data_IF_296443304535
#
_entry.id   IF_296443304535
#
_cell.length_a   1.000
_cell.length_b   1.000
_cell.length_c   1.000
_cell.angle_alpha   90.00
_cell.angle_beta   90.00
_cell.angle_gamma   90.00
#
_symmetry.space_group_name_H-M   'P 1'
#
loop_
_entity.id
_entity.type
_entity.pdbx_description
1 polymer ?
#
# COMPACT_ATOMS: atom_id res chain seq x y z
N UNK A 1 -20.60 20.19 -4.75
CA UNK A 1 -21.30 18.76 -4.22
C UNK A 1 -21.07 17.57 -4.16
N UNK A 2 -21.52 16.58 -5.64
CA UNK A 2 -21.31 15.64 -6.22
C UNK A 2 -20.30 15.67 -6.67
N UNK A 3 -18.83 16.39 -7.28
CA UNK A 3 -17.83 16.61 -7.33
C UNK A 3 -16.98 16.31 -6.09
N UNK A 4 -17.37 16.78 -5.08
CA UNK A 4 -16.50 16.84 -3.56
C UNK A 4 -17.18 15.27 -2.76
N UNK A 5 -18.07 14.75 -3.13
CA UNK A 5 -18.95 13.80 -2.88
C UNK A 5 -17.96 12.32 -3.79
N UNK A 6 -17.86 12.46 -4.55
CA UNK A 6 -16.90 11.77 -5.53
C UNK A 6 -15.02 11.56 -5.68
N UNK A 7 -14.73 12.72 -4.88
CA UNK A 7 -13.29 12.91 -4.08
C UNK A 7 -13.31 12.21 -3.14
N UNK A 8 -14.36 11.96 -1.93
CA UNK A 8 -13.99 11.68 -0.75
C UNK A 8 -14.17 10.16 -0.80
N UNK A 9 -15.20 9.75 -1.69
CA UNK A 9 -15.63 8.71 -1.72
C UNK A 9 -13.78 7.37 -2.29
N UNK A 10 -13.25 8.22 -2.65
CA UNK A 10 -11.68 7.79 -2.94
C UNK A 10 -10.98 7.48 -1.54
N UNK A 11 -10.73 8.46 -0.78
CA UNK A 11 -10.51 8.40 0.64
C UNK A 11 -11.54 7.34 1.56
N UNK A 12 -12.55 7.43 1.29
CA UNK A 12 -12.77 6.36 2.60
C UNK A 12 -12.59 5.07 2.02
N UNK A 13 -13.05 4.36 0.74
CA UNK A 13 -12.67 3.39 -0.10
C UNK A 13 -11.10 2.73 0.81
N UNK A 14 -10.43 3.90 0.51
CA UNK A 14 -9.04 3.78 1.42
C UNK A 14 -8.89 3.08 2.81
N UNK A 15 -9.38 4.15 3.71
CA UNK A 15 -9.81 3.46 5.07
C UNK A 15 -10.56 2.29 4.87
N UNK A 16 -11.41 2.02 4.56
CA UNK A 16 -12.40 0.71 4.22
C UNK A 16 -11.35 -0.61 3.55
N UNK A 17 -10.80 0.05 3.27
CA UNK A 17 -9.92 -1.06 2.42
C UNK A 17 -8.56 -1.34 3.16
N UNK A 18 -8.25 -0.57 4.43
CA UNK A 18 -7.56 -1.09 5.58
C UNK A 18 -7.79 -2.25 6.49
N UNK A 19 -8.89 -1.63 6.75
CA UNK A 19 -9.96 -2.64 7.73
C UNK A 19 -9.93 -3.80 7.03
N UNK A 20 -11.00 -4.71 5.78
CA UNK A 20 -11.12 -5.42 5.06
C UNK A 20 -9.16 -6.25 5.14
N UNK A 21 -8.52 -5.40 4.70
CA UNK A 21 -7.21 -5.84 4.69
C UNK A 21 -6.99 -6.39 6.07
N UNK A 22 -6.45 -6.00 7.28
CA UNK A 22 -6.82 -6.11 8.52
C UNK A 22 -7.65 -7.76 8.69
N UNK A 23 -8.49 -7.12 8.59
CA UNK A 23 -9.85 -8.35 9.02
C UNK A 23 -9.37 -9.74 8.62
N UNK A 24 -8.92 -9.78 6.98
CA UNK A 24 -8.43 -10.85 6.28
C UNK A 24 -7.48 -11.01 6.55
N UNK A 25 -6.14 -10.52 7.33
CA UNK A 25 -5.43 -11.25 7.69
C UNK A 25 -5.27 -11.77 9.14
N UNK A 26 -6.25 -11.17 9.77
CA UNK A 26 -6.60 -11.82 11.10
C UNK A 26 -6.76 -13.24 11.19
N UNK A 27 -7.58 -13.10 9.85
CA UNK A 27 -8.51 -14.09 10.35
C UNK A 27 -7.70 -15.56 9.37
N UNK A 28 -6.84 -15.41 8.45
CA UNK A 28 -6.26 -16.36 8.29
C UNK A 28 -4.83 -16.91 8.61
N UNK A 29 -4.63 -15.82 9.57
CA UNK A 29 -3.69 -16.30 10.85
C UNK A 29 -3.72 -16.85 11.66
N UNK A 30 -5.31 -16.15 12.42
CA UNK A 30 -5.82 -17.40 13.35
C UNK A 30 -6.41 -18.90 12.86
N UNK A 31 -6.28 -18.78 11.83
CA UNK A 31 -6.75 -20.19 11.21
C UNK A 31 -5.24 -21.33 11.01
N UNK A 32 -4.07 -20.55 10.77
CA UNK A 32 -2.75 -20.73 10.02
C UNK A 32 -2.04 -21.15 11.34
N UNK A 33 -2.10 -20.66 12.37
CA UNK A 33 -1.20 -20.43 13.36
C UNK A 33 -2.06 -19.69 14.61
N UNK A 34 -3.08 -19.50 14.92
CA UNK A 34 -3.45 -19.15 16.51
C UNK A 34 -3.30 -18.12 16.28
N UNK A 35 -3.43 -17.94 17.84
CA UNK A 35 -3.20 -16.37 18.69
C UNK A 35 -1.71 -16.11 18.19
N UNK A 36 -0.72 -16.88 17.88
CA UNK A 36 0.64 -16.22 17.94
C UNK A 36 1.07 -15.42 16.68
N UNK A 37 -0.03 -16.18 15.48
CA UNK A 37 0.23 -15.59 13.93
C UNK A 37 -0.43 -14.19 14.22
N UNK A 38 -1.65 -14.17 15.18
CA UNK A 38 -2.47 -12.91 14.59
C UNK A 38 -1.67 -11.50 15.61
N UNK A 39 -0.72 -12.27 16.56
CA UNK A 39 0.12 -11.22 17.56
C UNK A 39 1.25 -10.77 16.61
N UNK A 40 2.13 -11.83 16.33
CA UNK A 40 3.26 -11.58 15.10
C UNK A 40 2.55 -10.04 13.80
N UNK A 41 1.05 -10.41 12.90
CA UNK A 41 1.27 -9.30 12.46
C UNK A 41 0.60 -7.92 12.89
N UNK A 42 0.30 -8.10 14.18
CA UNK A 42 -0.40 -7.06 15.06
C UNK A 42 1.42 -6.09 14.85
N UNK A 43 2.51 -6.79 15.02
CA UNK A 43 3.91 -6.05 14.88
C UNK A 43 3.70 -4.92 13.99
N UNK A 44 4.08 -6.44 12.41
CA UNK A 44 4.18 -5.75 11.28
C UNK A 44 2.69 -4.68 11.07
N UNK A 45 1.40 -5.22 11.37
CA UNK A 45 0.47 -3.71 11.20
C UNK A 45 0.98 -2.40 11.28
N UNK A 46 1.83 -2.49 13.12
CA UNK A 46 1.75 -1.16 13.75
C UNK A 46 2.67 -0.51 12.57
N UNK A 47 3.84 -1.01 12.36
CA UNK A 47 5.03 -0.15 11.50
C UNK A 47 4.58 -0.37 10.09
N UNK A 48 3.42 -0.96 9.57
CA UNK A 48 2.89 -0.81 8.14
C UNK A 48 1.94 0.69 8.50
N UNK A 49 1.22 0.73 9.03
CA UNK A 49 0.01 2.19 9.72
C UNK A 49 1.38 3.27 9.62
N UNK A 50 2.19 2.93 10.18
CA UNK A 50 3.56 4.65 9.91
C UNK A 50 3.52 4.17 8.57
N UNK A 51 4.51 3.49 8.12
CA UNK A 51 4.59 3.69 6.23
C UNK A 51 4.21 3.95 5.37
N UNK A 52 2.51 3.44 5.55
CA UNK A 52 1.43 4.08 4.89
C UNK A 52 1.02 5.85 4.75
N UNK A 53 1.15 5.84 6.70
CA UNK A 53 1.19 7.53 6.48
C UNK A 53 2.34 8.12 5.95
N UNK A 54 3.36 7.96 6.09
CA UNK A 54 4.44 8.79 5.46
C UNK A 54 3.93 8.72 4.17
N UNK A 55 3.87 7.64 3.44
CA UNK A 55 3.56 7.67 1.56
C UNK A 55 2.30 8.63 1.75
N UNK A 56 1.14 8.10 2.09
CA UNK A 56 0.01 9.19 1.79
C UNK A 56 0.29 11.04 2.42
N UNK A 57 1.53 10.74 3.20
CA UNK A 57 2.09 12.61 3.42
C UNK A 57 2.38 13.37 1.81
N UNK A 58 3.47 12.11 1.33
CA UNK A 58 4.01 12.64 0.58
C UNK A 58 2.93 13.08 -1.28
N UNK A 59 1.92 11.95 -1.03
CA UNK A 59 0.94 12.08 -2.18
C UNK A 59 0.02 13.43 -1.88
N UNK A 60 -0.37 13.64 -1.11
CA UNK A 60 -0.93 14.54 -0.29
C UNK A 60 -0.34 15.72 -0.16
N UNK A 61 0.77 16.26 -0.10
CA UNK A 61 1.86 17.39 -0.46
C UNK A 61 1.60 17.55 -1.96
N UNK A 62 1.88 16.37 -2.37
CA UNK A 62 2.22 17.26 -4.14
C UNK A 62 0.46 16.94 -4.33
N UNK A 63 -0.43 16.87 -4.17
CA UNK A 63 -1.63 16.93 -4.82
C UNK A 63 -2.20 18.65 -5.18
N UNK A 64 -1.89 19.53 -4.34
CA UNK A 64 -2.01 20.67 -4.56
C UNK A 64 -1.13 21.41 -5.54
N UNK A 65 -0.14 20.53 -5.47
CA UNK A 65 0.66 21.09 -6.99
C UNK A 65 0.49 21.03 -8.12
N UNK A 66 0.14 19.50 -8.29
CA UNK A 66 -1.01 18.30 -9.41
C UNK A 66 -2.11 19.27 -10.03
N UNK A 67 -2.46 19.65 -8.75
CA UNK A 67 -4.00 20.14 -9.13
C UNK A 67 -4.06 21.72 -10.21
N UNK A 68 -2.35 22.82 -9.53
CA UNK A 68 -2.64 23.72 -9.78
C UNK A 68 -1.67 23.49 -11.64
N UNK A 69 -0.80 23.07 -11.80
CA UNK A 69 -0.70 22.37 -12.85
C UNK A 69 -1.33 22.19 -13.71
N UNK A 70 -2.26 21.22 -13.55
CA UNK A 70 -3.43 20.56 -14.28
C UNK A 70 -4.39 21.89 -14.45
N UNK A 71 -4.59 22.39 -14.01
CA UNK A 71 -5.48 24.06 -14.14
C UNK A 71 -4.81 24.97 -14.97
N UNK A 72 -3.56 24.99 -14.98
CA UNK A 72 -2.79 25.87 -15.87
C UNK A 72 -2.66 25.01 -17.28
N UNK A 73 -3.71 24.06 -17.07
CA UNK A 73 -2.95 23.18 -18.53
C UNK A 73 -1.26 22.65 -18.40
N UNK A 74 -1.01 23.00 -17.80
CA UNK A 74 0.37 22.53 -17.65
C UNK A 74 0.55 21.12 -17.66
N UNK A 75 0.36 19.88 -18.73
CA UNK A 75 0.79 18.96 -18.47
C UNK A 75 1.70 18.20 -18.38
N UNK A 76 2.85 18.58 -18.69
CA UNK A 76 3.93 18.47 -18.45
C UNK A 76 4.36 18.54 -17.24
N UNK A 77 4.15 19.74 -16.35
CA UNK A 77 4.89 20.41 -15.06
C UNK A 77 3.86 18.94 -14.25
N UNK A 78 2.40 18.54 -14.08
CA UNK A 78 2.15 17.73 -13.61
C UNK A 78 2.43 16.25 -13.66
N UNK A 79 3.06 15.89 -15.30
CA UNK A 79 3.41 14.47 -15.36
C UNK A 79 5.01 14.80 -14.37
N UNK A 80 5.67 15.65 -14.44
CA UNK A 80 7.16 15.82 -13.53
C UNK A 80 7.19 15.80 -12.01
N UNK A 81 5.90 15.97 -11.93
CA UNK A 81 5.54 16.16 -10.20
C UNK A 81 4.92 14.43 -10.22
N UNK A 82 4.61 13.95 -11.03
CA UNK A 82 3.93 12.56 -10.76
C UNK A 82 5.36 11.90 -10.48
N UNK A 83 6.68 12.24 -11.04
CA UNK A 83 7.74 11.56 -11.42
C UNK A 83 8.93 11.40 -10.38
N UNK A 84 8.57 12.75 -9.55
CA UNK A 84 9.40 13.52 -8.66
C UNK A 84 8.57 12.60 -7.33
N UNK A 85 7.88 12.39 -7.28
CA UNK A 85 6.76 12.13 -6.39
C UNK A 85 6.87 10.54 -6.08
N UNK A 86 7.02 9.54 -7.41
CA UNK A 86 7.02 8.65 -7.28
C UNK A 86 8.64 8.21 -7.02
N UNK A 87 9.32 8.97 -7.43
CA UNK A 87 10.98 8.88 -7.16
C UNK A 87 11.26 9.44 -5.81
N UNK A 88 10.16 10.12 -5.04
CA UNK A 88 10.26 10.35 -3.69
C UNK A 88 10.31 9.21 -3.02
N UNK A 89 8.78 8.38 -3.26
CA UNK A 89 8.29 7.29 -2.13
C UNK A 89 9.07 6.20 -2.27
N UNK A 90 9.96 5.87 -3.83
CA UNK A 90 10.97 4.84 -4.27
C UNK A 90 12.32 4.95 -2.84
N UNK A 91 12.48 6.10 -2.65
CA UNK A 91 14.03 6.46 -1.70
C UNK A 91 13.12 6.24 -0.67
N UNK A 92 12.31 6.71 -0.17
CA UNK A 92 11.40 6.69 1.34
C UNK A 92 11.26 5.08 1.57
N UNK A 93 11.08 3.68 0.23
CA UNK A 93 10.72 3.06 0.20
C UNK A 93 11.73 2.12 0.92
N UNK A 94 12.97 2.58 0.35
CA UNK A 94 14.23 1.32 0.38
C UNK A 94 14.75 2.23 2.02
N UNK A 95 14.63 3.35 2.29
CA UNK A 95 15.14 3.68 3.69
C UNK A 95 14.21 2.97 4.61
N UNK A 96 12.81 2.80 4.38
CA UNK A 96 12.17 2.36 5.37
C UNK A 96 12.73 0.76 5.42
N UNK A 97 12.84 0.41 4.03
CA UNK A 97 13.12 -1.30 3.80
C UNK A 97 14.30 -1.36 4.77
N UNK A 98 15.15 -0.76 4.93
CA UNK A 98 17.00 -0.93 4.97
C UNK A 98 16.46 -0.82 6.52
N UNK A 99 16.05 0.23 6.94
CA UNK A 99 15.84 0.09 8.56
C UNK A 99 14.73 -0.97 9.41
N UNK A 100 13.64 -1.33 8.46
CA UNK A 100 13.21 -2.45 8.84
C UNK A 100 13.59 -3.74 8.84
N UNK A 101 14.98 -3.97 7.88
CA UNK A 101 15.58 -5.26 7.62
C UNK A 101 16.43 -5.51 8.69
N UNK A 102 17.43 -3.68 8.95
CA UNK A 102 18.35 -4.05 9.79
C UNK A 102 17.88 -3.69 11.24
N UNK A 103 16.96 -3.96 11.68
CA UNK A 103 16.19 -3.13 13.05
C UNK A 103 15.14 -4.36 13.29
N UNK A 104 15.03 -5.28 12.53
CA UNK A 104 13.88 -6.15 12.92
C UNK A 104 13.78 -6.62 14.34
N UNK A 105 15.37 -7.46 14.93
CA UNK A 105 15.10 -7.84 16.06
C UNK A 105 14.77 -6.88 16.77
N UNK A 106 15.56 -5.68 17.03
CA UNK A 106 14.87 -5.19 18.23
C UNK A 106 13.30 -4.49 18.37
N UNK A 107 13.12 -4.02 16.75
CA UNK A 107 11.47 -4.07 16.64
C UNK A 107 10.46 -5.13 17.12
N UNK A 108 11.02 -5.96 16.76
CA UNK A 108 10.10 -7.02 17.19
C UNK A 108 10.18 -7.19 18.71
N UNK A 109 11.44 -7.21 19.66
CA UNK A 109 11.66 -7.48 20.85
C UNK A 109 10.46 -6.41 21.45
N UNK A 110 10.35 -4.98 21.01
CA UNK A 110 9.54 -4.18 21.66
C UNK A 110 8.07 -4.54 21.75
N UNK A 111 7.61 -5.42 20.96
CA UNK A 111 6.37 -5.93 20.89
C UNK A 111 6.00 -7.74 21.80
N UNK A 112 7.47 -8.17 22.00
CA UNK A 112 7.49 -9.62 22.55
C UNK A 112 7.74 -9.95 23.90
N UNK A 113 7.02 -9.08 24.71
CA UNK A 113 6.85 -9.09 26.02
C UNK A 113 6.98 -10.19 26.72
N UNK A 114 6.15 -11.33 26.28
CA UNK A 114 5.78 -12.81 26.55
C UNK A 114 7.22 -13.58 26.01
N UNK A 115 7.91 -12.97 25.74
CA UNK A 115 9.35 -13.76 25.30
C UNK A 115 9.09 -15.02 24.35
N UNK A 116 7.78 -14.99 23.40
CA UNK A 116 7.85 -16.29 22.54
C UNK A 116 8.38 -16.39 21.46
N UNK A 117 9.35 -17.23 21.42
CA UNK A 117 10.12 -17.64 20.35
C UNK A 117 9.61 -17.79 18.86
N UNK A 118 7.90 -18.34 19.14
CA UNK A 118 7.44 -18.53 17.80
C UNK A 118 6.91 -17.74 17.08
N UNK A 119 6.71 -16.00 17.76
CA UNK A 119 5.80 -15.44 17.43
C UNK A 119 7.13 -14.40 16.97
N UNK A 120 8.02 -14.24 17.76
CA UNK A 120 9.43 -14.18 16.91
C UNK A 120 10.04 -14.37 15.59
N UNK A 121 9.60 -15.06 15.23
CA UNK A 121 10.38 -15.87 14.40
C UNK A 121 8.82 -15.25 12.85
N UNK A 122 7.63 -15.18 13.19
CA UNK A 122 6.45 -15.00 12.55
C UNK A 122 6.76 -13.59 11.75
N UNK A 123 7.05 -12.58 13.38
CA UNK A 123 7.48 -11.34 13.32
C UNK A 123 8.04 -10.99 11.87
N UNK A 124 9.58 -11.46 12.31
CA UNK A 124 10.72 -11.55 11.59
C UNK A 124 10.47 -11.46 9.76
N UNK A 125 10.08 -12.97 10.38
CA UNK A 125 9.80 -12.58 8.67
C UNK A 125 8.68 -12.47 7.71
N UNK A 126 7.61 -12.11 8.31
CA UNK A 126 6.65 -10.65 8.01
C UNK A 126 7.25 -9.48 7.92
N UNK A 127 7.89 -9.24 8.57
CA UNK A 127 8.40 -7.76 8.59
C UNK A 127 9.41 -8.03 7.27
N UNK A 128 9.99 -8.38 7.30
CA UNK A 128 11.11 -9.33 6.13
C UNK A 128 10.17 -8.49 4.79
N UNK A 129 9.14 -9.99 4.60
CA UNK A 129 8.44 -10.25 3.39
C UNK A 129 7.38 -9.01 3.17
N UNK A 130 6.81 -8.65 3.90
CA UNK A 130 5.35 -7.74 4.03
C UNK A 130 6.16 -6.45 3.18
N UNK A 131 7.46 -6.31 3.80
CA UNK A 131 7.96 -4.28 4.00
C UNK A 131 8.70 -4.24 2.24
N UNK A 132 8.71 -5.35 1.52
CA UNK A 132 9.29 -5.10 -0.04
C UNK A 132 8.08 -4.74 -0.55
N UNK A 133 6.71 -4.62 0.23
CA UNK A 133 5.64 -4.19 -0.91
C UNK A 133 5.45 -3.21 -1.20
N UNK A 134 6.21 -2.34 0.29
CA UNK A 134 6.46 -1.16 0.05
C UNK A 134 6.37 -0.21 -0.79
N UNK A 135 7.55 -1.03 -1.64
CA UNK A 135 8.21 -0.19 -3.22
C UNK A 135 6.79 -0.23 -4.21
N UNK A 136 6.07 -0.87 -4.03
CA UNK A 136 5.08 -1.01 -5.13
C UNK A 136 3.79 0.24 -4.63
N UNK A 137 3.46 -0.29 -3.09
CA UNK A 137 2.82 0.44 -2.59
C UNK A 137 2.66 2.26 -2.49
N UNK A 138 3.98 2.72 -2.54
CA UNK A 138 4.67 3.55 -2.56
C UNK A 138 3.87 4.51 -4.14
N UNK A 139 4.48 3.65 -4.99
CA UNK A 139 3.93 4.28 -6.05
C UNK A 139 2.29 4.57 -6.38
N UNK A 140 1.73 3.40 -5.97
CA UNK A 140 0.36 2.81 -5.79
C UNK A 140 -0.47 4.33 -5.77
N UNK A 141 -0.28 4.88 -4.38
CA UNK A 141 -0.73 6.01 -3.37
C UNK A 141 -0.31 6.72 -4.07
N UNK A 142 1.03 7.49 -4.54
CA UNK A 142 1.16 7.95 -5.52
C UNK A 142 0.42 8.59 -6.12
N UNK A 143 -0.06 7.71 -7.41
CA UNK A 143 -0.54 7.37 -8.45
C UNK A 143 -1.90 7.56 -8.31
N UNK A 144 -2.39 7.12 -7.68
CA UNK A 144 -4.14 7.01 -7.10
C UNK A 144 -4.41 8.90 -6.77
N UNK A 145 -3.57 9.60 -5.97
CA UNK A 145 -3.39 10.80 -5.57
C UNK A 145 -3.56 11.60 -6.96
N UNK A 146 -2.44 11.50 -7.62
CA UNK A 146 -2.11 11.98 -9.21
C UNK A 146 -3.29 11.92 -9.64
N UNK A 147 -4.11 11.19 -9.97
CA UNK A 147 -5.21 10.86 -10.75
C UNK A 147 -6.33 11.90 -10.54
N UNK A 148 -6.49 11.53 -9.05
CA UNK A 148 -7.35 12.44 -8.47
C UNK A 148 -7.24 14.11 -8.26
N UNK A 149 -5.78 14.59 -8.60
CA UNK A 149 -5.23 15.64 -8.69
C UNK A 149 -5.84 16.02 -10.33
N UNK A 150 -5.97 15.61 -11.37
CA UNK A 150 -5.97 15.33 -12.78
C UNK A 150 -7.50 15.44 -13.28
N UNK A 151 -7.99 15.87 -12.22
CA UNK A 151 -9.87 15.03 -12.71
C UNK A 151 -10.24 13.35 -13.01
N UNK A 152 -9.07 13.00 -12.33
CA UNK A 152 -9.65 11.34 -13.70
C UNK A 152 -10.10 10.14 -11.90
N UNK A 153 -10.87 10.64 -11.12
CA UNK A 153 -11.54 9.83 -9.42
C UNK A 153 -11.48 8.68 -10.41
N UNK A 154 -12.63 8.51 -11.28
CA UNK A 154 -12.87 6.74 -11.62
C UNK A 154 -11.79 6.39 -11.28
N UNK A 155 -10.82 6.54 -12.26
CA UNK A 155 -9.12 5.37 -12.37
C UNK A 155 -8.86 5.55 -10.74
N UNK A 156 -9.06 7.04 -10.24
CA UNK A 156 -8.08 6.82 -8.37
C UNK A 156 -9.02 5.89 -8.04
N UNK A 157 -9.93 5.61 -8.10
CA UNK A 157 -10.92 4.75 -7.41
C UNK A 157 -10.78 2.92 -7.46
N UNK A 158 -10.69 2.86 -8.99
CA UNK A 158 -10.56 1.76 -9.42
C UNK A 158 -8.75 0.84 -8.53
N UNK A 159 -8.07 1.93 -8.59
CA UNK A 159 -6.18 1.57 -7.92
C UNK A 159 -6.78 1.36 -6.70
N UNK A 160 -7.50 2.25 -6.04
CA UNK A 160 -7.72 2.29 -4.75
C UNK A 160 -8.23 0.86 -4.40
N UNK A 161 -9.45 0.12 -4.62
CA UNK A 161 -10.28 -0.73 -4.59
C UNK A 161 -9.33 -1.84 -5.01
N UNK A 162 -8.91 -1.79 -5.95
CA UNK A 162 -8.10 -3.11 -6.63
C UNK A 162 -6.97 -3.25 -5.49
N UNK A 163 -6.03 -2.47 -5.07
CA UNK A 163 -5.05 -2.70 -4.10
C UNK A 163 -5.95 -2.91 -2.82
N UNK A 164 -6.81 -1.90 -2.56
CA UNK A 164 -7.54 -2.47 -0.67
C UNK A 164 -8.45 -3.35 -0.61
N UNK A 165 -8.74 -4.10 -1.79
CA UNK A 165 -10.01 -5.25 -1.25
C UNK A 165 -9.77 -6.46 -2.48
N UNK A 166 -9.93 -6.22 -3.93
CA UNK A 166 -9.57 -6.93 -4.47
C UNK A 166 -8.54 -7.67 -4.70
N UNK A 167 -7.53 -7.10 -4.81
CA UNK A 167 -6.22 -7.97 -5.58
C UNK A 167 -5.50 -8.59 -3.76
N UNK A 168 -5.75 -7.47 -2.54
CA UNK A 168 -5.27 -7.86 -1.29
C UNK A 168 -6.08 -9.34 -0.64
N UNK A 169 -6.97 -9.68 -1.05
CA UNK A 169 -8.35 -10.32 -0.84
C UNK A 169 -7.80 -11.94 -1.32
N UNK A 170 -7.65 -11.95 -2.83
CA UNK A 170 -7.40 -12.68 -3.93
C UNK A 170 -6.38 -13.52 -3.39
N UNK A 171 -4.83 -12.36 -3.40
CA UNK A 171 -3.61 -12.67 -3.15
C UNK A 171 -3.69 -13.59 -2.03
N UNK A 172 -4.28 -13.07 -1.16
CA UNK A 172 -4.11 -13.88 0.51
C UNK A 172 -4.90 -15.09 0.33
N UNK A 173 -5.84 -14.84 0.29
CA UNK A 173 -6.56 -16.56 -0.25
C UNK A 173 -5.54 -16.98 -0.88
N UNK A 174 -5.20 -16.90 -1.92
CA UNK A 174 -4.51 -17.92 -3.05
C UNK A 174 -3.25 -18.78 -2.48
N UNK A 175 -2.19 -17.28 -1.87
CA UNK A 175 -0.94 -17.71 -1.66
C UNK A 175 -1.22 -18.26 0.28
N UNK A 176 -2.08 -17.81 0.65
CA UNK A 176 -2.09 -19.22 1.98
C UNK A 176 -2.43 -19.76 1.98
N UNK A 177 -3.06 -20.52 0.72
CA UNK A 177 -3.87 -22.17 0.62
C UNK A 177 -2.64 -22.59 -0.25
N UNK A 178 -1.88 -21.86 -0.78
CA UNK A 178 -0.76 -23.01 -1.11
C UNK A 178 0.51 -22.72 -0.99
N UNK A 179 0.88 -21.90 -0.24
CA UNK A 179 2.11 -21.61 0.69
C UNK A 179 1.95 -21.66 2.49
N UNK A 180 0.84 -21.56 3.31
CA UNK A 180 0.77 -21.02 4.58
C UNK A 180 0.99 -19.64 4.97
N UNK A 181 1.30 -19.87 5.97
CA UNK A 181 1.96 -18.59 6.90
C UNK A 181 3.26 -17.31 5.63
N UNK A 182 4.15 -18.15 5.35
CA UNK A 182 4.71 -17.23 4.26
C UNK A 182 3.97 -17.11 2.98
N UNK A 183 2.87 -17.97 2.46
CA UNK A 183 1.67 -17.18 1.66
C UNK A 183 1.58 -15.17 2.22
N UNK A 184 0.84 -15.67 3.66
CA UNK A 184 0.08 -14.48 3.83
C UNK A 184 0.89 -13.38 4.22
N UNK A 185 2.10 -13.85 3.94
CA UNK A 185 3.66 -12.27 4.10
C UNK A 185 3.23 -11.87 2.51
N UNK A 186 3.73 -12.92 1.66
CA UNK A 186 3.67 -12.69 0.63
C UNK A 186 2.80 -12.09 0.09
N UNK A 187 1.60 -12.02 0.38
CA UNK A 187 0.24 -11.59 -0.38
C UNK A 187 0.18 -9.77 -0.79
N UNK A 188 0.59 -8.91 0.43
CA UNK A 188 0.83 -8.19 0.37
C UNK A 188 1.80 -7.44 -0.66
N UNK A 189 3.38 -7.87 -0.85
CA UNK A 189 3.84 -7.49 -1.73
C UNK A 189 3.20 -7.91 -3.70
N UNK A 190 2.53 -8.96 -3.42
CA UNK A 190 1.98 -9.42 -4.77
C UNK A 190 0.66 -8.77 -5.22
N UNK A 191 -0.33 -8.47 -4.19
CA UNK A 191 -1.10 -7.70 -4.21
C UNK A 191 -1.03 -5.96 -4.58
N UNK A 192 0.20 -5.93 -3.95
CA UNK A 192 0.46 -3.87 -4.32
C UNK A 192 1.24 -4.29 -5.94
N UNK A 193 1.98 -5.01 -5.87
CA UNK A 193 2.64 -5.05 -7.39
C UNK A 193 1.10 -5.65 -8.58
N UNK A 194 0.28 -6.46 -8.30
CA UNK A 194 -0.68 -6.23 -9.73
C UNK A 194 -1.39 -4.90 -9.66
N UNK A 195 -1.41 -3.78 -8.47
CA UNK A 195 -2.35 -3.17 -8.40
C UNK A 195 -1.38 -1.80 -9.35
N UNK A 196 0.20 -2.37 -8.96
CA UNK A 196 1.01 -1.50 -10.13
C UNK A 196 0.77 -1.78 -11.28
N UNK A 197 0.99 -2.68 -11.55
CA UNK A 197 0.57 -2.73 -13.30
C UNK A 197 -0.35 -2.22 -13.97
N UNK A 198 -1.70 -2.39 -13.11
CA UNK A 198 -2.83 -2.14 -13.67
C UNK A 198 -3.32 -0.10 -13.06
N UNK A 199 -2.53 0.51 -12.84
CA UNK A 199 -2.10 1.60 -12.19
C UNK A 199 -1.53 2.07 -13.46
N UNK A 200 0.24 1.57 -13.67
CA UNK A 200 0.83 2.25 -14.80
C UNK A 200 -0.23 1.46 -16.16
N UNK A 201 -1.27 0.84 -16.61
CA UNK A 201 -1.95 0.75 -17.39
C UNK A 201 -2.71 1.93 -17.43
N UNK A 202 -3.49 1.89 -16.49
CA UNK A 202 -4.37 3.56 -16.65
C UNK A 202 -3.68 4.52 -16.85
N UNK A 203 -2.96 4.97 -16.53
CA UNK A 203 -1.64 6.14 -16.75
C UNK A 203 -1.82 6.10 -17.94
N UNK A 204 -1.15 5.06 -18.72
CA UNK A 204 -0.89 4.81 -20.05
C UNK A 204 -1.97 5.00 -21.32
N UNK A 205 -3.49 4.38 -20.63
CA UNK A 205 -4.53 4.28 -21.75
C UNK A 205 -5.16 5.73 -22.17
N UNK A 206 -5.18 7.15 -21.33
CA UNK A 206 -5.44 8.13 -21.19
C UNK A 206 -4.56 9.21 -22.61
N UNK A 207 -3.33 8.98 -22.06
CA UNK A 207 -2.44 9.50 -23.20
C UNK A 207 -2.80 9.15 -24.91
N UNK A 208 -3.43 7.82 -25.41
CA UNK A 208 -3.76 7.48 -26.80
C UNK A 208 -4.73 8.10 -27.01
N UNK A 209 -5.63 8.66 -26.04
CA UNK A 209 -7.17 9.27 -26.26
C UNK A 209 -7.36 10.89 -26.82
N UNK A 210 -6.18 11.45 -26.84
CA UNK A 210 -6.29 13.17 -26.67
C UNK A 210 -4.83 13.61 -28.08
N UNK A 211 -5.38 12.50 -28.85
CA UNK A 211 -4.69 12.76 -30.27
C UNK A 211 -5.58 13.44 -31.06
#
# INVERSE_FOLDING_TARGET
LAQSCQLGISGFVGELSSGVTTTVFNFLLLGLAGNVGVAAYGVVANFALVATAIFNGVAQGAQPLVSRCYGQNDHAGARKLLLLGSGTVLVLAAVLYAAVFGLTDTLVSWFNSENSVQMAQYAHTGMRMYFVGYFFAGFNIMAAGYLSAVNRPAEASITSICRGMVAIVACSLVLSAVFGMPGVWAAFPASELLTALLTLFLLRRKESGKA
#
